data_IF_457197852502
#
_entry.id   IF_457197852502
#
_cell.length_a   1.000
_cell.length_b   1.000
_cell.length_c   1.000
_cell.angle_alpha   90.00
_cell.angle_beta   90.00
_cell.angle_gamma   90.00
#
_symmetry.space_group_name_H-M   'P 1'
#
loop_
_entity.id
_entity.type
_entity.pdbx_description
1 polymer ?
#
# COMPACT_ATOMS: atom_id res chain seq x y z
N UNK A 1 33.12 37.39 -39.71
CA UNK A 1 33.08 35.96 -40.55
C UNK A 1 33.15 35.14 -39.72
N UNK A 2 32.60 34.24 -38.65
CA UNK A 2 33.80 33.23 -38.51
C UNK A 2 32.24 32.41 -37.81
N UNK A 3 31.90 31.14 -37.65
CA UNK A 3 30.86 30.78 -37.00
C UNK A 3 31.32 29.63 -36.25
N UNK A 4 30.72 29.42 -35.07
CA UNK A 4 30.55 27.92 -34.00
C UNK A 4 29.16 28.14 -34.11
N UNK A 5 28.75 26.89 -34.27
CA UNK A 5 27.27 26.15 -34.33
C UNK A 5 27.77 25.04 -33.34
N UNK A 6 27.51 25.05 -32.06
CA UNK A 6 27.61 23.81 -31.54
C UNK A 6 26.38 23.02 -30.70
N UNK A 7 26.42 21.99 -31.91
CA UNK A 7 25.49 21.06 -31.33
C UNK A 7 25.72 20.19 -30.07
N UNK A 8 25.14 20.10 -29.51
CA UNK A 8 25.37 19.05 -28.69
C UNK A 8 24.11 17.94 -29.22
N UNK A 9 24.89 17.08 -29.41
CA UNK A 9 24.30 15.14 -29.67
C UNK A 9 24.18 14.94 -28.01
N UNK A 10 23.18 14.92 -26.78
CA UNK A 10 23.39 13.83 -26.24
C UNK A 10 22.83 12.29 -26.58
N UNK A 11 23.99 12.02 -26.09
CA UNK A 11 23.66 10.71 -26.49
C UNK A 11 23.40 9.46 -25.39
N UNK A 12 21.86 9.42 -25.64
CA UNK A 12 20.85 8.61 -24.88
C UNK A 12 21.55 7.36 -24.60
N UNK A 13 22.25 6.92 -23.41
CA UNK A 13 22.45 5.57 -23.18
C UNK A 13 21.15 5.49 -21.87
N UNK A 14 20.41 4.73 -22.96
CA UNK A 14 19.12 3.76 -22.55
C UNK A 14 20.05 2.67 -21.65
N UNK A 15 19.75 1.88 -20.56
CA UNK A 15 19.99 0.83 -20.31
C UNK A 15 18.54 0.12 -20.30
N UNK A 16 19.03 -0.18 -21.61
CA UNK A 16 18.35 -1.98 -21.82
C UNK A 16 18.17 -2.95 -20.59
N UNK A 17 17.10 -2.42 -19.04
CA UNK A 17 16.98 -3.53 -18.70
C UNK A 17 16.31 -4.87 -19.44
N UNK A 18 17.42 -5.65 -20.39
CA UNK A 18 17.21 -6.99 -20.20
C UNK A 18 16.98 -7.93 -19.22
N UNK A 19 16.44 -8.90 -18.85
CA UNK A 19 15.83 -9.70 -17.87
C UNK A 19 16.83 -10.17 -16.81
N UNK A 20 16.96 -9.94 -15.68
CA UNK A 20 17.70 -9.13 -14.97
C UNK A 20 18.99 -10.55 -14.69
N UNK A 21 20.36 -10.92 -14.94
CA UNK A 21 21.26 -11.74 -14.52
C UNK A 21 21.14 -11.80 -13.19
N UNK A 22 21.39 -13.25 -12.71
CA UNK A 22 20.53 -13.07 -11.65
C UNK A 22 22.33 -12.73 -10.74
N UNK A 23 21.82 -11.68 -9.74
CA UNK A 23 23.40 -11.07 -8.82
C UNK A 23 24.08 -12.27 -8.14
N UNK A 24 25.09 -12.37 -8.42
CA UNK A 24 26.06 -13.77 -7.59
C UNK A 24 25.93 -13.75 -6.77
N UNK A 25 25.65 -14.71 -5.62
CA UNK A 25 25.83 -15.14 -4.49
C UNK A 25 27.51 -15.05 -4.30
N UNK A 26 27.56 -14.26 -2.82
CA UNK A 26 28.76 -14.03 -2.18
C UNK A 26 29.31 -15.39 -1.14
N UNK A 27 27.99 -15.39 -0.45
CA UNK A 27 28.12 -16.30 0.80
C UNK A 27 26.77 -16.64 1.22
N UNK A 28 26.99 -18.26 1.52
CA UNK A 28 25.67 -18.44 2.12
C UNK A 28 26.31 -19.38 3.44
N UNK A 29 25.21 -18.88 4.52
CA UNK A 29 25.34 -19.59 5.95
C UNK A 29 24.01 -20.27 6.04
N UNK A 30 24.12 -21.88 6.77
CA UNK A 30 23.46 -22.31 6.81
C UNK A 30 23.24 -22.54 8.53
N UNK A 31 22.01 -22.46 8.67
CA UNK A 31 21.71 -23.50 10.16
C UNK A 31 20.91 -24.24 10.24
N UNK A 32 21.07 -25.48 10.53
CA UNK A 32 20.34 -26.46 10.98
C UNK A 32 20.05 -26.95 12.45
N UNK A 33 18.54 -26.62 12.43
CA UNK A 33 17.96 -27.03 13.75
C UNK A 33 16.87 -27.81 13.50
N UNK A 34 17.45 -29.39 13.74
CA UNK A 34 16.41 -30.57 13.68
C UNK A 34 16.62 -30.73 12.09
N UNK A 35 15.71 -32.23 11.82
CA UNK A 35 15.23 -32.29 10.42
C UNK A 35 14.29 -31.79 9.92
N UNK A 36 13.61 -30.54 10.49
CA UNK A 36 12.83 -30.04 10.09
C UNK A 36 12.59 -28.34 9.62
N UNK A 37 13.82 -28.04 10.43
CA UNK A 37 13.66 -26.63 10.56
C UNK A 37 15.23 -26.57 9.79
N UNK A 38 15.74 -25.71 8.39
CA UNK A 38 16.83 -24.87 7.86
C UNK A 38 16.49 -23.35 7.91
N UNK A 39 17.55 -22.22 8.47
CA UNK A 39 17.47 -21.34 8.08
C UNK A 39 18.81 -21.19 7.10
N UNK A 40 18.72 -20.29 5.98
CA UNK A 40 19.72 -19.64 5.17
C UNK A 40 19.72 -18.30 5.06
N UNK A 41 21.45 -17.76 5.39
CA UNK A 41 21.53 -16.41 5.26
C UNK A 41 22.26 -16.16 3.58
N UNK A 42 21.86 -15.66 2.73
CA UNK A 42 22.27 -15.72 1.72
C UNK A 42 22.60 -13.87 1.77
N UNK A 43 24.31 -13.86 1.26
CA UNK A 43 25.04 -12.40 1.05
C UNK A 43 25.27 -12.13 -0.53
N UNK A 44 24.69 -11.21 -1.15
CA UNK A 44 24.87 -11.05 -2.67
C UNK A 44 25.85 -10.43 -2.68
N UNK A 45 26.46 -10.70 -4.09
CA UNK A 45 27.44 -9.18 -4.17
C UNK A 45 27.39 -7.97 -4.62
N UNK A 46 26.06 -7.67 -4.65
CA UNK A 46 25.40 -6.00 -5.01
C UNK A 46 25.18 -5.39 -3.64
N UNK A 47 25.90 -6.15 -2.33
CA UNK A 47 25.17 -6.06 -1.13
C UNK A 47 24.44 -6.06 -0.51
N UNK A 48 22.99 -6.72 -1.24
CA UNK A 48 21.88 -7.30 -0.45
C UNK A 48 21.96 -8.69 0.22
N UNK A 49 20.99 -8.96 1.17
CA UNK A 49 20.97 -9.92 1.72
C UNK A 49 19.64 -10.70 1.53
N UNK A 50 19.37 -11.92 1.29
CA UNK A 50 18.33 -13.16 1.26
C UNK A 50 18.23 -13.52 2.85
N UNK A 51 17.34 -13.92 4.11
CA UNK A 51 17.13 -14.75 5.30
C UNK A 51 15.88 -15.37 4.69
N UNK A 52 15.86 -16.73 4.80
CA UNK A 52 15.05 -18.17 4.34
C UNK A 52 15.03 -18.74 5.70
N UNK A 53 13.85 -18.77 6.10
CA UNK A 53 13.55 -20.03 7.34
C UNK A 53 12.40 -20.90 6.48
N UNK A 54 12.82 -22.53 6.16
CA UNK A 54 12.45 -23.22 5.97
C UNK A 54 11.69 -24.64 6.79
N UNK A 55 10.65 -24.54 6.63
CA UNK A 55 9.87 -25.59 7.54
C UNK A 55 9.32 -26.85 6.44
N UNK A 56 8.94 -27.98 6.96
CA UNK A 56 8.46 -28.83 5.71
C UNK A 56 7.08 -28.17 5.03
N UNK A 57 6.50 -26.94 6.01
CA UNK A 57 4.89 -26.66 5.54
C UNK A 57 5.00 -25.38 5.62
N UNK A 58 6.28 -24.07 5.40
CA UNK A 58 6.24 -22.96 5.42
C UNK A 58 7.82 -22.12 5.24
N UNK A 59 7.90 -21.58 3.91
CA UNK A 59 9.34 -20.67 3.62
C UNK A 59 8.65 -19.11 4.58
N UNK A 60 9.67 -18.87 4.99
CA UNK A 60 9.46 -17.23 5.82
C UNK A 60 10.55 -16.95 5.26
N UNK A 61 10.76 -15.59 4.59
CA UNK A 61 11.50 -14.38 4.02
C UNK A 61 11.91 -13.43 4.59
N UNK A 62 13.09 -12.89 4.61
CA UNK A 62 13.41 -11.59 4.66
C UNK A 62 14.74 -11.56 4.22
N UNK A 63 14.48 -10.01 3.38
CA UNK A 63 15.39 -9.55 2.73
C UNK A 63 15.95 -8.14 2.87
N UNK A 64 17.10 -7.59 2.49
CA UNK A 64 17.52 -6.04 2.34
C UNK A 64 18.94 -5.74 2.16
N UNK A 65 19.86 -4.89 2.60
CA UNK A 65 20.79 -4.21 2.42
C UNK A 65 21.95 -4.57 3.95
N UNK A 66 23.13 -4.97 3.23
CA UNK A 66 23.77 -5.24 4.35
C UNK A 66 25.16 -4.80 4.49
N UNK A 67 25.98 -4.37 5.18
CA UNK A 67 27.59 -3.87 5.30
C UNK A 67 28.27 -5.09 5.89
N UNK A 68 29.58 -5.17 5.20
CA UNK A 68 30.50 -6.35 5.75
C UNK A 68 31.61 -5.67 5.47
N UNK A 69 32.55 -5.19 7.03
CA UNK A 69 33.48 -4.50 6.91
C UNK A 69 34.37 -5.14 7.96
N UNK A 70 35.83 -5.80 8.33
CA UNK A 70 36.64 -6.38 9.33
C UNK A 70 35.56 -7.45 9.74
N UNK A 71 35.31 -8.22 9.11
CA UNK A 71 34.24 -9.67 9.36
C UNK A 71 33.26 -8.79 10.50
N UNK A 72 32.89 -7.93 10.27
CA UNK A 72 31.83 -6.94 11.12
C UNK A 72 30.40 -7.07 10.22
N UNK A 73 29.38 -7.82 10.16
CA UNK A 73 27.91 -7.91 9.31
C UNK A 73 26.92 -7.02 10.14
N UNK A 74 26.51 -6.37 9.22
CA UNK A 74 25.49 -5.68 9.53
C UNK A 74 24.53 -5.34 8.55
N UNK A 75 22.93 -6.10 8.99
CA UNK A 75 21.64 -6.13 8.08
C UNK A 75 20.78 -5.44 8.71
N UNK A 76 20.52 -4.70 7.43
CA UNK A 76 19.43 -4.00 7.47
C UNK A 76 18.24 -4.22 6.89
N UNK A 77 17.12 -4.82 7.10
CA UNK A 77 15.90 -5.27 6.40
C UNK A 77 15.19 -4.46 5.80
N UNK A 78 14.33 -4.76 4.64
CA UNK A 78 13.56 -4.02 4.00
C UNK A 78 12.06 -4.55 4.36
N UNK A 79 11.65 -5.48 5.20
CA UNK A 79 10.41 -6.15 5.34
C UNK A 79 10.34 -6.13 7.17
N UNK A 80 8.97 -5.33 7.42
CA UNK A 80 8.41 -4.55 8.72
C UNK A 80 7.35 -5.53 8.86
N UNK A 81 7.74 -7.00 8.10
CA UNK A 81 5.90 -8.18 8.58
C UNK A 81 6.33 -8.36 9.96
N UNK A 82 5.05 -7.72 10.79
CA UNK A 82 4.78 -8.53 12.06
C UNK A 82 4.87 -10.19 12.27
N UNK A 83 5.69 -10.64 13.37
CA UNK A 83 5.54 -11.97 13.83
C UNK A 83 6.88 -12.72 13.05
N UNK A 84 7.51 -12.05 12.57
CA UNK A 84 9.21 -11.94 11.60
C UNK A 84 10.14 -11.66 12.60
N UNK A 85 10.99 -11.79 13.98
CA UNK A 85 12.01 -10.79 14.41
C UNK A 85 13.25 -10.62 13.35
N UNK A 86 13.07 -9.47 12.74
CA UNK A 86 14.06 -9.14 11.18
C UNK A 86 15.68 -8.92 11.87
N UNK A 87 16.28 -9.43 11.18
CA UNK A 87 17.92 -9.24 11.88
C UNK A 87 18.42 -7.78 11.91
N UNK A 88 17.02 -6.37 12.00
CA UNK A 88 17.23 -5.21 11.86
C UNK A 88 17.95 -4.67 13.06
N UNK A 89 19.53 -4.09 12.65
CA UNK A 89 20.21 -3.40 13.86
C UNK A 89 21.04 -4.15 14.55
N UNK A 90 20.81 -5.57 14.34
CA UNK A 90 21.81 -5.96 14.75
C UNK A 90 23.21 -6.10 14.60
N UNK A 91 24.31 -6.61 14.99
CA UNK A 91 25.74 -6.52 14.05
C UNK A 91 26.33 -8.14 14.09
N UNK A 92 26.32 -8.78 13.52
CA UNK A 92 26.90 -10.03 13.57
C UNK A 92 28.49 -10.22 13.05
N UNK A 93 29.37 -10.96 13.77
CA UNK A 93 30.67 -11.18 13.16
C UNK A 93 30.73 -12.28 12.79
N UNK A 94 31.58 -12.56 10.93
CA UNK A 94 31.67 -13.60 10.22
C UNK A 94 33.00 -14.02 9.55
N UNK A 95 33.22 -15.09 10.01
CA UNK A 95 34.77 -16.13 9.89
C UNK A 95 34.46 -16.88 8.54
N UNK A 96 35.54 -17.13 8.41
CA UNK A 96 35.46 -18.24 7.25
C UNK A 96 34.83 -19.89 7.71
N UNK A 97 34.86 -20.17 9.00
CA UNK A 97 33.85 -20.77 9.86
C UNK A 97 32.40 -20.89 10.03
N UNK A 98 31.77 -19.60 9.10
CA UNK A 98 30.52 -18.91 9.73
C UNK A 98 30.27 -17.70 10.57
N UNK A 99 29.09 -17.28 10.99
CA UNK A 99 28.89 -16.79 11.72
C UNK A 99 29.30 -16.75 13.54
N UNK A 100 29.92 -16.01 13.74
CA UNK A 100 29.99 -16.28 15.30
C UNK A 100 29.24 -16.68 16.39
N UNK A 101 28.72 -17.17 17.25
CA UNK A 101 27.46 -17.89 18.07
C UNK A 101 27.08 -16.61 19.18
N UNK A 102 28.15 -16.14 19.96
CA UNK A 102 27.67 -15.02 20.88
C UNK A 102 26.78 -13.68 20.54
N UNK A 103 26.74 -13.50 19.52
CA UNK A 103 25.53 -12.50 19.02
C UNK A 103 24.82 -12.96 18.09
N UNK A 104 24.72 -14.22 17.68
CA UNK A 104 23.03 -15.32 16.81
C UNK A 104 22.61 -15.61 17.97
N UNK A 105 23.07 -15.67 19.03
CA UNK A 105 21.94 -16.69 20.14
C UNK A 105 20.83 -15.27 20.40
N UNK A 106 21.60 -14.21 20.57
CA UNK A 106 20.65 -13.03 21.03
C UNK A 106 19.65 -13.13 20.21
N UNK A 107 20.03 -12.94 18.88
CA UNK A 107 18.77 -12.57 17.47
C UNK A 107 17.90 -13.65 17.60
N UNK A 108 18.59 -15.28 17.85
CA UNK A 108 17.73 -16.04 17.31
C UNK A 108 16.64 -17.05 18.88
N UNK A 109 17.16 -16.31 19.89
CA UNK A 109 17.18 -16.50 21.45
C UNK A 109 17.70 -18.42 21.26
N UNK A 110 18.22 -19.05 20.40
CA UNK A 110 18.60 -20.21 20.61
C UNK A 110 20.10 -20.41 20.30
N UNK A 111 20.87 -21.07 21.10
CA UNK A 111 22.41 -21.48 21.03
C UNK A 111 22.23 -22.27 19.90
N UNK A 112 22.83 -21.34 18.44
CA UNK A 112 22.75 -21.47 17.12
C UNK A 112 24.08 -21.39 16.63
N UNK A 113 25.15 -21.73 15.44
CA UNK A 113 26.28 -21.48 14.70
C UNK A 113 25.33 -21.49 13.19
N UNK A 114 25.56 -20.51 12.49
CA UNK A 114 25.71 -20.84 11.53
C UNK A 114 26.55 -20.91 10.55
N UNK A 115 26.49 -22.15 10.25
CA UNK A 115 28.28 -22.55 8.87
C UNK A 115 27.81 -22.30 7.71
N UNK A 116 29.06 -21.82 7.15
CA UNK A 116 29.04 -21.12 5.69
C UNK A 116 28.94 -22.71 4.71
N UNK A 117 28.11 -22.66 3.76
CA UNK A 117 27.73 -23.61 2.89
C UNK A 117 27.91 -23.51 1.59
N UNK A 118 28.86 -24.42 0.65
CA UNK A 118 28.60 -24.64 -0.75
C UNK A 118 27.93 -25.48 -1.38
N UNK A 119 26.46 -26.40 -0.69
CA UNK A 119 25.94 -26.94 -1.04
C UNK A 119 25.14 -26.44 -2.25
N UNK A 120 25.02 -26.75 -3.22
CA UNK A 120 23.94 -26.08 -4.59
C UNK A 120 22.79 -25.99 -4.33
N UNK A 121 21.83 -27.08 -3.66
CA UNK A 121 20.79 -26.55 -2.92
C UNK A 121 20.22 -25.01 -2.33
N UNK A 122 21.54 -24.79 -1.63
CA UNK A 122 21.30 -23.88 -0.55
C UNK A 122 21.37 -22.41 -1.73
N UNK A 123 21.96 -22.91 -2.92
CA UNK A 123 22.26 -21.60 -4.17
C UNK A 123 21.10 -21.58 -4.73
N UNK A 124 19.80 -22.12 -4.51
CA UNK A 124 18.77 -21.96 -5.38
C UNK A 124 17.94 -20.80 -4.78
N UNK A 125 16.71 -20.58 -6.18
CA UNK A 125 16.11 -19.23 -5.49
C UNK A 125 15.27 -19.66 -4.27
N UNK A 126 14.82 -18.89 -3.64
CA UNK A 126 14.19 -18.77 -2.18
C UNK A 126 12.65 -19.79 -2.75
N UNK A 127 12.17 -19.77 -3.61
CA UNK A 127 10.96 -20.69 -4.16
C UNK A 127 11.30 -22.26 -3.92
N UNK A 128 12.90 -22.67 -3.85
CA UNK A 128 13.08 -24.01 -3.91
C UNK A 128 12.89 -24.15 -1.73
N UNK A 129 12.07 -25.05 -1.65
CA UNK A 129 12.86 -25.42 -0.30
C UNK A 129 13.61 -26.78 -0.40
N UNK A 130 14.70 -26.80 0.71
CA UNK A 130 15.73 -27.77 0.17
C UNK A 130 15.41 -28.84 1.14
N UNK A 131 14.41 -28.51 2.69
CA UNK A 131 13.96 -29.82 3.08
C UNK A 131 13.52 -30.76 2.49
N UNK A 132 12.42 -30.27 1.58
CA UNK A 132 11.55 -31.68 0.86
C UNK A 132 11.82 -31.22 -0.65
N UNK A 133 12.70 -30.78 -1.16
CA UNK A 133 13.25 -30.82 -2.36
C UNK A 133 12.45 -30.22 -3.52
N UNK A 134 11.07 -29.37 -3.41
CA UNK A 134 9.95 -29.11 -3.80
C UNK A 134 10.06 -27.69 -4.10
N UNK A 135 9.87 -26.66 -5.14
CA UNK A 135 9.38 -25.53 -4.89
C UNK A 135 8.28 -24.98 -4.97
N UNK A 136 8.02 -23.95 -4.28
CA UNK A 136 7.03 -23.37 -3.65
C UNK A 136 5.50 -23.45 -4.54
N UNK A 137 5.84 -23.41 -5.65
CA UNK A 137 4.56 -23.49 -6.80
C UNK A 137 3.90 -25.09 -6.79
N UNK A 138 4.99 -26.24 -6.67
CA UNK A 138 4.63 -27.22 -6.40
C UNK A 138 4.12 -27.79 -4.95
N UNK A 139 4.15 -27.03 -3.84
CA UNK A 139 4.09 -27.29 -2.68
C UNK A 139 2.25 -26.82 -2.34
N UNK A 140 2.04 -26.16 -3.48
CA UNK A 140 0.68 -25.53 -3.82
C UNK A 140 -0.09 -26.76 -4.28
N UNK A 141 0.47 -27.36 -5.73
CA UNK A 141 0.08 -28.13 -6.55
C UNK A 141 -0.04 -29.80 -5.33
N UNK A 142 0.95 -29.84 -4.68
CA UNK A 142 0.55 -31.14 -3.57
C UNK A 142 -0.93 -31.18 -2.62
N UNK A 143 -0.97 -29.62 -2.51
CA UNK A 143 -2.70 -29.52 -1.91
C UNK A 143 -3.74 -29.98 -2.41
N UNK A 144 -3.76 -31.24 -3.51
CA UNK A 144 -4.97 -31.58 -3.84
C UNK A 144 -4.78 -33.14 -4.54
N UNK A 145 -5.01 -33.83 -4.11
CA UNK A 145 -6.28 -34.19 -3.52
C UNK A 145 -6.05 -35.79 -2.45
N UNK A 146 -6.90 -35.52 -1.51
CA UNK A 146 -7.76 -36.34 -0.97
C UNK A 146 -8.23 -36.25 0.71
N UNK A 147 -9.83 -36.72 0.75
CA UNK A 147 -10.33 -36.25 1.76
C UNK A 147 -8.86 -37.28 3.11
N UNK A 148 -8.36 -36.77 3.77
CA UNK A 148 -8.22 -36.80 5.18
C UNK A 148 -8.84 -36.12 6.12
N UNK A 149 -9.66 -37.02 6.98
CA UNK A 149 -10.28 -36.46 8.20
C UNK A 149 -9.77 -35.74 8.81
N UNK A 150 -10.13 -34.14 8.69
CA UNK A 150 -9.02 -33.46 9.74
C UNK A 150 -9.89 -33.17 10.96
N UNK A 151 -9.46 -34.11 11.98
CA UNK A 151 -9.74 -33.64 13.84
C UNK A 151 -10.00 -32.44 13.74
N UNK A 152 -10.78 -31.89 14.63
CA UNK A 152 -11.17 -29.83 14.63
C UNK A 152 -10.19 -29.66 15.88
N UNK A 153 -9.07 -29.62 15.31
CA UNK A 153 -8.63 -28.15 16.26
C UNK A 153 -9.10 -26.92 15.88
N UNK A 154 -9.77 -26.80 16.38
CA UNK A 154 -10.75 -25.22 16.71
C UNK A 154 -9.62 -23.95 16.88
N UNK A 155 -9.14 -23.77 15.38
CA UNK A 155 -8.66 -22.14 16.14
C UNK A 155 -9.94 -21.44 16.60
N UNK A 156 -9.60 -21.81 18.05
CA UNK A 156 -11.11 -20.78 18.21
C UNK A 156 -10.44 -19.08 17.97
N UNK A 157 -11.42 -18.74 17.52
CA UNK A 157 -11.34 -16.84 17.30
C UNK A 157 -11.58 -16.34 18.62
N UNK A 158 -10.89 -16.01 19.33
CA UNK A 158 -11.18 -15.24 20.76
C UNK A 158 -12.04 -14.46 20.25
N UNK A 159 -13.15 -14.28 20.28
CA UNK A 159 -14.24 -12.72 20.42
C UNK A 159 -13.33 -11.59 21.23
N UNK A 160 -13.05 -10.63 20.29
CA UNK A 160 -12.30 -9.70 21.29
C UNK A 160 -12.56 -9.13 22.35
N UNK A 161 -11.91 -8.77 23.36
CA UNK A 161 -12.60 -8.38 24.82
C UNK A 161 -13.44 -7.63 24.75
N UNK A 162 -14.64 -7.48 25.79
CA UNK A 162 -15.71 -6.77 25.79
C UNK A 162 -14.86 -5.01 26.27
N UNK A 163 -15.13 -4.27 25.25
CA UNK A 163 -14.84 -2.70 25.27
C UNK A 163 -13.41 -2.60 24.82
N UNK A 164 -12.99 -3.40 24.03
CA UNK A 164 -11.77 -3.05 23.25
C UNK A 164 -12.57 -2.19 22.34
N UNK A 165 -12.99 -1.80 21.39
CA UNK A 165 -13.72 -1.29 20.31
C UNK A 165 -14.31 0.67 20.79
N UNK A 166 -14.38 0.49 22.18
CA UNK A 166 -14.74 1.79 22.64
C UNK A 166 -13.30 2.14 22.97
N UNK A 167 -12.28 1.88 23.80
CA UNK A 167 -10.92 1.88 23.42
C UNK A 167 -10.26 2.20 22.28
N UNK A 168 -10.39 1.86 21.25
CA UNK A 168 -9.95 1.71 19.96
C UNK A 168 -10.40 3.14 19.38
N UNK A 169 -12.26 3.18 19.73
CA UNK A 169 -12.62 4.73 19.09
C UNK A 169 -12.17 5.80 19.71
N UNK A 170 -12.09 5.89 21.36
CA UNK A 170 -11.25 7.05 22.27
C UNK A 170 -9.89 7.23 21.76
N UNK A 171 -8.55 6.10 21.12
CA UNK A 171 -7.88 5.98 20.87
C UNK A 171 -7.33 7.10 19.79
N UNK A 172 -8.07 6.71 18.95
CA UNK A 172 -8.61 7.05 17.35
C UNK A 172 -8.68 8.39 17.47
N UNK A 173 -10.09 8.82 18.50
CA UNK A 173 -10.27 10.29 18.54
C UNK A 173 -9.37 11.32 19.60
N UNK A 174 -8.77 10.87 20.12
CA UNK A 174 -7.68 11.63 20.80
C UNK A 174 -6.54 11.53 19.98
N UNK A 175 -5.81 10.76 18.75
CA UNK A 175 -4.34 10.56 17.92
C UNK A 175 -5.21 12.23 16.61
N UNK A 176 -6.31 11.48 16.47
CA UNK A 176 -7.04 12.53 15.50
C UNK A 176 -6.86 14.05 16.23
N UNK A 177 -7.42 14.54 17.14
CA UNK A 177 -7.83 15.79 17.87
C UNK A 177 -6.18 16.35 18.30
N UNK A 178 -5.80 15.43 18.74
CA UNK A 178 -3.77 16.21 19.10
C UNK A 178 -2.98 16.54 17.65
N UNK A 179 -3.02 15.32 16.31
CA UNK A 179 -2.14 15.92 15.74
C UNK A 179 -2.90 15.75 14.27
N UNK A 180 -4.23 15.36 14.05
CA UNK A 180 -4.76 15.44 12.73
C UNK A 180 -6.24 16.41 12.94
N UNK A 181 -5.88 18.18 13.34
CA UNK A 181 -7.24 18.50 13.67
C UNK A 181 -8.39 18.44 12.40
N UNK A 182 -9.90 18.91 13.62
CA UNK A 182 -11.08 18.19 11.98
C UNK A 182 -11.18 16.65 11.95
N UNK A 183 -10.30 16.00 11.89
CA UNK A 183 -10.38 14.46 11.92
C UNK A 183 -11.23 13.80 13.06
N UNK A 184 -10.84 14.67 14.24
CA UNK A 184 -11.21 14.20 15.61
C UNK A 184 -13.32 13.99 15.46
N UNK A 185 -13.66 15.21 14.99
CA UNK A 185 -14.86 15.19 14.58
C UNK A 185 -15.38 14.33 13.42
N UNK A 186 -14.98 14.25 12.61
CA UNK A 186 -15.23 12.85 12.00
C UNK A 186 -15.48 11.59 12.51
N UNK A 187 -14.79 11.29 13.51
CA UNK A 187 -14.43 10.04 13.97
C UNK A 187 -15.46 10.38 15.25
N UNK A 188 -16.00 11.39 15.71
CA UNK A 188 -16.65 11.42 17.03
C UNK A 188 -18.06 11.33 15.96
N UNK A 189 -17.87 11.62 14.81
CA UNK A 189 -19.99 11.62 14.22
C UNK A 189 -19.74 10.17 13.95
N UNK A 190 -18.53 10.12 13.13
CA UNK A 190 -18.90 8.95 12.34
C UNK A 190 -17.18 7.48 12.31
N UNK A 191 -17.35 7.15 13.56
CA UNK A 191 -15.99 6.16 13.64
C UNK A 191 -16.28 4.82 13.07
N UNK A 192 -15.66 4.17 12.13
CA UNK A 192 -15.53 3.15 11.94
C UNK A 192 -13.97 2.40 11.90
N UNK A 193 -13.71 1.89 12.86
CA UNK A 193 -12.25 1.54 13.06
C UNK A 193 -12.20 0.15 12.74
N UNK A 194 -11.28 -1.09 13.53
CA UNK A 194 -10.89 -2.13 13.37
C UNK A 194 -11.87 -3.32 13.74
N UNK A 195 -13.19 -3.01 14.51
CA UNK A 195 -14.42 -3.47 14.54
C UNK A 195 -15.49 -3.47 13.71
N UNK A 196 -15.40 -2.41 12.94
CA UNK A 196 -16.43 -2.33 12.00
C UNK A 196 -16.32 -2.62 10.82
N UNK A 197 -15.17 -2.88 10.38
CA UNK A 197 -14.35 -3.23 8.39
C UNK A 197 -13.89 -5.20 8.91
N UNK A 198 -13.84 -5.50 8.11
CA UNK A 198 -13.24 -6.85 7.54
C UNK A 198 -12.19 -6.88 7.24
N UNK A 199 -11.45 -7.39 7.55
CA UNK A 199 -10.15 -7.46 6.80
C UNK A 199 -10.29 -9.37 6.48
N UNK A 200 -9.45 -9.30 5.22
CA UNK A 200 -10.07 -10.83 3.86
C UNK A 200 -8.48 -11.16 3.90
N UNK A 201 -8.22 -12.09 4.67
CA UNK A 201 -6.75 -13.13 3.98
C UNK A 201 -6.77 -14.29 3.34
N UNK A 202 -6.27 -14.30 2.17
CA UNK A 202 -6.53 -15.19 1.20
C UNK A 202 -7.97 -15.63 0.60
N UNK A 203 -8.96 -14.81 0.80
CA UNK A 203 -10.26 -14.99 0.53
C UNK A 203 -11.30 -15.46 1.69
N UNK A 204 -10.63 -15.32 3.02
CA UNK A 204 -11.13 -15.97 4.29
C UNK A 204 -11.29 -14.45 4.96
N UNK A 205 -12.33 -14.08 5.51
CA UNK A 205 -12.96 -13.26 6.53
C UNK A 205 -12.06 -13.49 7.77
N UNK A 206 -11.56 -12.58 8.17
CA UNK A 206 -10.17 -12.81 9.66
C UNK A 206 -11.08 -11.72 10.80
N UNK A 207 -11.51 -12.02 11.73
CA UNK A 207 -12.12 -11.35 12.45
C UNK A 207 -10.95 -10.31 13.10
N UNK A 208 -11.68 -9.31 13.73
CA UNK A 208 -10.39 -8.41 14.35
C UNK A 208 -9.95 -8.88 15.91
N UNK A 209 -8.71 -9.15 15.99
CA UNK A 209 -8.08 -9.76 16.84
C UNK A 209 -8.35 -9.02 18.46
N UNK A 210 -9.11 -8.02 18.35
CA UNK A 210 -9.19 -7.11 19.71
C UNK A 210 -7.72 -6.22 20.13
N UNK A 211 -6.72 -6.57 19.63
CA UNK A 211 -5.37 -6.02 19.94
C UNK A 211 -5.47 -4.66 19.58
N UNK A 212 -5.47 -3.98 21.04
CA UNK A 212 -5.20 -2.88 21.31
C UNK A 212 -4.16 -2.04 21.87
N UNK A 213 -2.91 -2.39 21.14
CA UNK A 213 -1.84 -2.16 21.64
C UNK A 213 -1.46 -0.79 20.81
N UNK A 214 -0.89 -0.11 21.63
CA UNK A 214 -0.70 1.31 21.06
C UNK A 214 -0.12 1.38 19.11
N UNK A 215 1.08 -0.20 19.03
CA UNK A 215 1.66 0.13 17.83
C UNK A 215 0.28 -0.43 16.87
N UNK A 216 -0.32 -1.66 17.00
CA UNK A 216 -1.51 -2.06 16.26
C UNK A 216 -2.16 -0.85 15.83
N UNK A 217 -2.73 -0.31 17.11
CA UNK A 217 -3.92 0.91 16.94
C UNK A 217 -2.83 1.87 15.63
N UNK A 218 -2.04 2.38 16.32
CA UNK A 218 -1.37 3.25 15.49
C UNK A 218 -1.03 3.28 14.05
N UNK A 219 -0.72 1.52 13.65
CA UNK A 219 -0.60 1.14 12.09
C UNK A 219 -1.47 1.63 11.25
N UNK A 220 -3.22 1.53 11.80
CA UNK A 220 -4.55 1.43 11.84
C UNK A 220 -5.23 2.99 11.13
N UNK A 221 -4.22 4.00 11.54
CA UNK A 221 -4.57 5.30 11.94
C UNK A 221 -5.13 5.65 10.39
N UNK A 222 -4.64 5.90 9.28
CA UNK A 222 -5.26 6.16 8.08
C UNK A 222 -6.11 4.93 7.68
N UNK A 223 -6.35 3.44 7.77
CA UNK A 223 -7.28 2.49 7.55
C UNK A 223 -8.92 3.58 7.94
N UNK A 224 -8.65 4.13 9.62
CA UNK A 224 -9.13 4.26 10.18
C UNK A 224 -9.82 5.29 9.88
N UNK A 225 -9.38 6.16 9.63
CA UNK A 225 -10.07 7.78 8.94
C UNK A 225 -10.98 7.40 7.11
N UNK A 226 -9.80 6.26 6.49
CA UNK A 226 -10.62 6.14 5.40
C UNK A 226 -12.20 5.22 5.63
N UNK A 227 -12.39 4.38 6.68
CA UNK A 227 -13.34 4.01 6.38
C UNK A 227 -13.99 4.69 7.62
N UNK A 228 -14.03 4.77 8.63
CA UNK A 228 -14.83 6.23 9.05
C UNK A 228 -15.28 7.67 8.32
N UNK A 229 -14.79 8.06 7.02
CA UNK A 229 -14.80 8.57 5.94
C UNK A 229 -16.05 8.08 4.96
N UNK A 230 -15.93 6.63 5.03
CA UNK A 230 -17.44 6.12 4.38
C UNK A 230 -18.62 6.04 5.19
N UNK A 231 -19.00 6.19 6.37
CA UNK A 231 -19.28 6.17 7.29
C UNK A 231 -19.89 7.42 7.43
N UNK A 232 -19.01 8.79 7.10
CA UNK A 232 -18.93 10.17 6.90
C UNK A 232 -20.44 10.63 6.06
N UNK A 233 -19.67 10.51 4.85
CA UNK A 233 -20.35 10.05 3.73
C UNK A 233 -21.62 9.52 3.70
N UNK A 234 -22.43 10.25 3.13
CA UNK A 234 -23.97 9.71 2.49
C UNK A 234 -24.52 9.54 1.60
N UNK A 235 -25.70 8.95 1.49
CA UNK A 235 -26.29 9.00 -0.16
C UNK A 235 -26.39 10.45 -0.90
N UNK A 236 -26.19 11.75 0.03
CA UNK A 236 -26.80 12.48 -0.71
C UNK A 236 -25.29 13.63 0.09
N UNK A 237 -24.54 13.02 0.47
CA UNK A 237 -23.30 14.20 0.91
C UNK A 237 -22.12 13.50 1.01
N UNK A 238 -20.89 14.54 0.58
CA UNK A 238 -19.42 13.53 0.72
C UNK A 238 -18.45 14.59 1.13
N UNK A 239 -17.66 14.07 2.01
CA UNK A 239 -16.65 14.75 2.68
C UNK A 239 -15.17 14.93 1.05
N UNK A 240 -15.04 16.42 1.28
CA UNK A 240 -14.09 17.10 0.62
C UNK A 240 -12.93 16.90 1.44
N UNK A 241 -12.68 17.60 2.16
CA UNK A 241 -12.05 17.95 3.77
C UNK A 241 -12.60 18.09 4.67
N UNK A 242 -12.08 18.14 6.32
CA UNK A 242 -12.87 18.71 7.62
C UNK A 242 -13.33 20.19 7.40
N UNK A 243 -14.45 20.19 7.60
CA UNK A 243 -15.41 21.44 7.28
C UNK A 243 -16.42 21.41 6.24
N UNK A 244 -15.83 20.80 5.07
CA UNK A 244 -16.41 21.47 3.37
C UNK A 244 -17.04 19.65 3.08
N UNK A 245 -18.18 19.75 2.67
CA UNK A 245 -19.48 18.82 2.47
C UNK A 245 -20.38 19.20 1.19
N UNK A 246 -19.76 18.46 0.30
CA UNK A 246 -20.78 18.77 -0.50
C UNK A 246 -21.87 18.03 -0.75
N UNK A 247 -23.08 18.55 -1.12
CA UNK A 247 -24.52 17.74 -1.15
C UNK A 247 -24.47 17.60 -2.59
N UNK A 248 -24.63 15.89 -3.12
CA UNK A 248 -24.52 15.87 -4.27
C UNK A 248 -25.99 15.18 -4.35
N UNK A 249 -27.18 15.64 -4.97
CA UNK A 249 -28.41 14.68 -5.86
C UNK A 249 -27.85 13.42 -6.40
N UNK A 250 -27.85 12.19 -6.12
CA UNK A 250 -27.96 10.91 -6.64
C UNK A 250 -28.81 10.63 -8.54
N UNK A 251 -28.40 10.91 -9.21
CA UNK A 251 -28.79 10.79 -10.95
C UNK A 251 -28.62 8.84 -11.18
N UNK A 252 -29.78 8.33 -12.44
CA UNK A 252 -29.49 7.28 -12.49
C UNK A 252 -27.56 7.11 -12.68
N UNK A 253 -27.51 5.69 -12.95
CA UNK A 253 -26.01 5.36 -12.93
C UNK A 253 -25.82 3.98 -13.38
N UNK A 254 -24.99 3.20 -13.79
CA UNK A 254 -24.74 1.99 -14.30
C UNK A 254 -23.53 1.75 -13.75
N UNK A 255 -23.13 0.31 -13.62
CA UNK A 255 -22.10 -0.50 -13.29
C UNK A 255 -20.34 0.00 -13.41
N UNK A 256 -19.60 -0.42 -12.64
CA UNK A 256 -17.91 0.39 -12.98
C UNK A 256 -17.52 -1.17 -13.88
N UNK A 257 -18.29 -2.25 -13.86
CA UNK A 257 -17.90 -3.44 -14.25
C UNK A 257 -17.92 -3.53 -15.67
N UNK A 258 -19.29 -2.35 -16.14
CA UNK A 258 -19.48 -2.31 -17.90
C UNK A 258 -18.29 -1.60 -18.69
N UNK A 259 -17.73 -0.11 -18.01
CA UNK A 259 -16.33 -0.03 -18.44
C UNK A 259 -15.52 -0.96 -18.97
N UNK A 260 -15.57 -1.90 -17.98
CA UNK A 260 -14.25 -3.10 -18.73
C UNK A 260 -13.97 -2.97 -20.06
N UNK A 261 -15.12 -3.03 -20.81
CA UNK A 261 -15.46 -3.14 -21.72
C UNK A 261 -14.30 -2.53 -22.79
N UNK A 262 -13.61 -1.16 -22.31
CA UNK A 262 -13.01 0.03 -23.31
C UNK A 262 -11.45 -0.05 -22.85
N UNK A 263 -11.16 -0.79 -21.36
CA UNK A 263 -10.01 -0.98 -20.33
C UNK A 263 -9.09 -1.29 -21.28
N UNK A 264 -8.30 -1.03 -21.76
CA UNK A 264 -6.99 -1.42 -22.38
C UNK A 264 -6.50 -2.97 -22.04
N UNK A 265 -6.77 -3.98 -22.66
CA UNK A 265 -6.33 -5.54 -22.56
C UNK A 265 -4.62 -5.33 -21.18
N UNK A 266 -4.06 -5.04 -21.42
CA UNK A 266 -2.49 -4.37 -21.44
C UNK A 266 -2.52 -4.02 -19.78
N UNK A 267 -3.63 -3.36 -19.86
CA UNK A 267 -3.87 -2.31 -18.39
C UNK A 267 -4.38 -3.09 -17.09
N UNK A 268 -4.96 -4.52 -17.19
CA UNK A 268 -5.81 -5.14 -16.22
C UNK A 268 -4.76 -6.06 -15.79
N UNK A 269 -4.97 -6.24 -14.19
CA UNK A 269 -4.16 -6.85 -13.49
C UNK A 269 -2.75 -6.34 -13.44
N UNK A 270 -2.43 -5.07 -13.76
CA UNK A 270 -1.85 -3.69 -13.53
C UNK A 270 -1.63 -2.56 -12.46
N UNK A 271 -3.03 -2.23 -12.57
CA UNK A 271 -3.44 -1.13 -11.61
C UNK A 271 -4.45 -2.35 -10.67
N UNK A 272 -3.30 -1.75 -9.31
CA UNK A 272 -3.82 -2.32 -8.18
C UNK A 272 -5.08 -2.23 -7.38
N UNK A 273 -6.18 -1.72 -7.68
CA UNK A 273 -7.55 -1.74 -7.47
C UNK A 273 -8.58 -2.05 -8.38
N UNK A 274 -8.03 -2.90 -9.72
CA UNK A 274 -9.22 -3.07 -10.75
C UNK A 274 -10.32 -3.87 -10.19
N UNK A 275 -9.47 -5.26 -10.20
CA UNK A 275 -10.31 -6.25 -9.67
C UNK A 275 -11.24 -6.08 -8.63
N UNK A 276 -11.15 -5.10 -7.68
CA UNK A 276 -11.96 -4.97 -6.52
C UNK A 276 -12.94 -3.54 -7.30
N UNK A 277 -12.51 -2.53 -7.49
CA UNK A 277 -13.99 -1.67 -7.99
C UNK A 277 -14.28 -1.75 -9.40
N UNK A 278 -13.56 -2.78 -10.03
CA UNK A 278 -14.08 -2.73 -11.64
C UNK A 278 -14.52 -4.20 -12.19
N UNK A 279 -13.79 -5.15 -11.40
CA UNK A 279 -13.83 -6.79 -11.61
C UNK A 279 -15.24 -6.89 -11.58
N UNK A 280 -15.42 -7.75 -12.34
CA UNK A 280 -16.70 -8.49 -12.85
C UNK A 280 -17.52 -9.13 -11.57
N UNK A 281 -18.53 -8.73 -11.00
CA UNK A 281 -19.29 -9.49 -9.98
C UNK A 281 -18.23 -8.69 -8.29
N UNK A 282 -17.65 -7.61 -8.66
CA UNK A 282 -16.93 -6.90 -7.55
C UNK A 282 -19.13 -6.22 -6.27
N UNK A 283 -18.60 -6.38 -4.99
CA UNK A 283 -19.58 -6.00 -3.93
C UNK A 283 -19.21 -4.71 -3.66
N UNK A 284 -18.27 -4.10 -3.87
CA UNK A 284 -17.92 -2.69 -3.76
C UNK A 284 -18.99 -1.57 -4.16
N UNK A 285 -19.16 -0.49 -3.37
CA UNK A 285 -20.25 0.93 -3.06
C UNK A 285 -19.71 1.18 -4.57
N UNK A 286 -18.61 1.23 -5.58
CA UNK A 286 -18.72 1.46 -6.82
C UNK A 286 -19.49 1.02 -7.73
N UNK A 287 -19.14 -0.39 -7.76
CA UNK A 287 -19.99 -1.32 -8.57
C UNK A 287 -21.65 -1.42 -8.65
N UNK A 288 -21.67 -0.86 -7.32
CA UNK A 288 -23.13 -0.94 -7.29
C UNK A 288 -23.89 0.80 -6.95
N UNK A 289 -23.28 1.76 -7.11
CA UNK A 289 -23.40 2.79 -7.46
C UNK A 289 -22.64 3.86 -8.16
N UNK A 290 -22.11 3.29 -8.56
CA UNK A 290 -21.80 3.45 -10.31
C UNK A 290 -20.43 4.60 -9.79
N UNK A 291 -20.75 6.06 -10.44
CA UNK A 291 -19.65 7.08 -9.83
C UNK A 291 -19.98 7.33 -9.06
N UNK A 292 -20.92 7.61 -7.65
CA UNK A 292 -20.89 7.96 -6.93
C UNK A 292 -20.54 6.95 -5.89
N UNK A 293 -20.45 5.30 -6.06
CA UNK A 293 -19.50 5.01 -5.15
C UNK A 293 -17.87 5.29 -5.63
N UNK A 294 -17.50 5.75 -6.90
CA UNK A 294 -16.28 6.19 -7.51
C UNK A 294 -15.60 7.21 -6.45
N UNK A 295 -16.41 8.16 -6.35
CA UNK A 295 -16.32 9.34 -5.73
C UNK A 295 -16.42 8.93 -3.97
N UNK A 296 -17.28 8.46 -3.76
CA UNK A 296 -16.83 7.93 -2.79
C UNK A 296 -15.58 7.40 -1.66
N UNK A 297 -14.77 6.29 -2.46
CA UNK A 297 -13.69 5.90 -2.39
C UNK A 297 -12.37 7.07 -2.66
N UNK A 298 -12.93 7.32 -3.75
CA UNK A 298 -12.11 8.79 -3.89
C UNK A 298 -11.36 9.89 -2.57
N UNK A 299 -13.17 10.40 -2.29
CA UNK A 299 -13.06 11.03 -0.91
C UNK A 299 -12.14 10.60 0.27
N UNK A 300 -12.51 8.96 0.17
CA UNK A 300 -12.34 8.33 1.39
C UNK A 300 -10.62 8.02 1.32
N UNK A 301 -10.16 7.67 0.35
CA UNK A 301 -8.61 7.49 -0.01
C UNK A 301 -7.68 9.18 0.55
N UNK A 302 -8.30 10.22 -0.86
CA UNK A 302 -8.55 11.36 -0.30
C UNK A 302 -7.75 11.46 1.44
N UNK A 303 -8.80 11.66 2.15
CA UNK A 303 -8.99 12.07 3.43
C UNK A 303 -8.46 10.89 4.40
N UNK A 304 -8.14 9.88 3.95
CA UNK A 304 -7.18 9.27 4.56
C UNK A 304 -5.58 9.08 4.38
N UNK A 305 -5.17 9.87 2.93
CA UNK A 305 -3.75 10.57 3.07
C UNK A 305 -3.63 11.59 3.35
N UNK A 306 -4.79 12.57 3.30
CA UNK A 306 -4.43 13.75 4.02
C UNK A 306 -3.94 14.08 4.92
N UNK A 307 -5.01 13.06 6.20
CA UNK A 307 -5.11 13.11 7.78
C UNK A 307 -3.94 12.80 8.12
N UNK A 308 -2.75 12.02 7.59
CA UNK A 308 -1.81 11.55 7.46
C UNK A 308 -0.54 12.42 7.77
N UNK A 309 -0.40 13.21 6.28
CA UNK A 309 0.06 14.58 6.21
C UNK A 309 0.13 15.71 7.21
N UNK A 310 -1.51 15.94 7.15
CA UNK A 310 -1.89 16.97 8.67
C UNK A 310 -0.86 16.76 9.89
N UNK A 311 -1.06 15.44 10.16
CA UNK A 311 -0.47 14.57 11.73
C UNK A 311 1.09 14.50 11.38
N UNK A 312 1.95 14.25 10.57
CA UNK A 312 2.81 14.25 9.66
C UNK A 312 3.41 16.09 10.51
N UNK A 313 2.52 16.92 9.85
CA UNK A 313 3.62 18.27 9.93
C UNK A 313 3.18 18.95 11.51
N UNK A 314 2.02 18.55 12.24
CA UNK A 314 1.93 18.69 14.04
C UNK A 314 2.78 18.02 14.52
N UNK A 315 3.27 16.56 13.90
CA UNK A 315 4.42 16.12 15.37
C UNK A 315 5.92 16.66 14.69
N UNK A 316 5.80 17.07 13.70
CA UNK A 316 6.95 17.56 13.21
C UNK A 316 7.12 19.41 14.12
N UNK A 317 6.34 19.93 13.84
CA UNK A 317 6.05 21.21 14.90
C UNK A 317 6.16 21.34 16.81
N UNK A 318 5.92 19.34 16.97
CA UNK A 318 6.03 18.88 18.36
C UNK A 318 7.52 18.71 18.29
N UNK A 319 8.45 18.41 17.49
CA UNK A 319 9.93 18.28 17.33
C UNK A 319 9.61 16.19 17.30
N UNK A 320 8.39 15.94 16.91
CA UNK A 320 8.86 14.03 16.91
C UNK A 320 8.82 13.79 15.32
N UNK A 321 10.06 13.82 15.13
CA UNK A 321 10.46 13.23 13.84
C UNK A 321 10.05 12.36 13.33
N UNK A 322 10.12 11.24 14.64
CA UNK A 322 9.97 9.17 14.37
C UNK A 322 8.35 9.20 14.46
N UNK A 323 7.20 10.23 14.43
CA UNK A 323 5.81 10.19 14.62
C UNK A 323 5.49 10.52 13.61
N UNK A 324 6.47 11.52 13.04
CA UNK A 324 6.14 12.30 11.69
C UNK A 324 6.25 10.88 10.50
N UNK A 325 7.75 10.41 10.69
CA UNK A 325 7.82 9.21 10.23
C UNK A 325 6.94 8.03 9.32
N UNK A 326 6.45 8.02 10.93
CA UNK A 326 5.38 7.03 10.85
C UNK A 326 4.17 7.13 10.21
N UNK A 327 3.75 8.53 10.22
CA UNK A 327 2.42 8.73 9.48
C UNK A 327 2.39 9.13 8.09
N UNK A 328 3.88 9.51 7.60
CA UNK A 328 4.40 9.58 5.90
C UNK A 328 4.05 8.29 5.55
N UNK A 329 4.62 7.29 6.08
CA UNK A 329 4.87 5.71 5.74
C UNK A 329 3.62 5.17 5.03
N UNK A 330 2.11 6.06 5.99
CA UNK A 330 1.12 5.57 5.83
C UNK A 330 0.34 6.04 4.71
N UNK A 331 0.92 7.00 4.71
CA UNK A 331 0.24 8.00 3.00
C UNK A 331 0.30 7.22 1.75
N UNK A 332 2.14 7.48 2.09
CA UNK A 332 2.99 6.67 1.21
C UNK A 332 2.35 5.38 0.46
N UNK A 333 1.24 4.66 1.36
CA UNK A 333 0.77 3.24 1.24
C UNK A 333 -0.35 3.36 0.11
N UNK A 334 -0.69 4.44 0.45
CA UNK A 334 -2.41 4.58 -0.23
C UNK A 334 -2.46 5.90 -1.44
N UNK A 335 -1.13 6.78 -1.35
CA UNK A 335 -1.49 8.35 -2.21
C UNK A 335 -1.70 7.66 -3.51
N UNK A 336 -1.61 6.63 -4.20
CA UNK A 336 -1.49 6.02 -5.90
C UNK A 336 -2.67 6.04 -5.73
N UNK A 337 -3.71 5.53 -5.52
CA UNK A 337 -5.34 5.75 -5.59
C UNK A 337 -5.70 7.28 -5.98
N UNK A 338 -5.11 8.23 -6.27
CA UNK A 338 -5.29 9.19 -6.99
C UNK A 338 -5.18 9.12 -8.61
N UNK A 339 -4.44 8.22 -8.87
CA UNK A 339 -3.81 7.83 -10.50
C UNK A 339 -5.25 7.03 -10.74
N UNK A 340 -5.35 6.05 -9.96
CA UNK A 340 -6.41 5.12 -10.13
C UNK A 340 -8.22 5.37 -9.93
N UNK A 341 -8.34 6.09 -9.12
CA UNK A 341 -9.74 6.65 -8.96
C UNK A 341 -10.54 7.68 -10.36
N UNK A 342 -9.17 8.74 -10.53
CA UNK A 342 -9.13 9.10 -11.97
C UNK A 342 -9.41 9.15 -12.79
N UNK A 343 -8.41 7.62 -13.02
CA UNK A 343 -9.18 6.89 -14.30
C UNK A 343 -10.00 5.82 -14.39
N UNK A 344 -10.48 5.44 -13.40
CA UNK A 344 -11.62 4.72 -12.91
C UNK A 344 -12.91 5.87 -13.31
N UNK A 345 -13.04 7.13 -13.21
CA UNK A 345 -13.87 8.10 -13.20
C UNK A 345 -13.95 8.38 -14.86
N UNK A 346 -12.63 8.67 -15.40
CA UNK A 346 -12.40 8.84 -16.81
C UNK A 346 -12.83 8.12 -17.37
N UNK A 347 -13.07 6.77 -17.46
CA UNK A 347 -13.26 5.75 -18.50
C UNK A 347 -14.83 5.34 -17.89
N UNK A 348 -15.17 5.48 -16.68
CA UNK A 348 -16.48 6.13 -16.86
C UNK A 348 -17.58 7.04 -17.61
N UNK A 349 -17.10 7.90 -17.14
CA UNK A 349 -17.77 9.39 -18.13
C UNK A 349 -17.18 9.33 -19.78
N UNK A 350 -16.19 7.71 -19.80
CA UNK A 350 -15.72 7.97 -21.77
C UNK A 350 -17.00 6.91 -22.16
N UNK A 351 -17.58 5.91 -21.34
CA UNK A 351 -18.28 4.76 -21.84
C UNK A 351 -19.45 5.13 -21.26
N UNK A 352 -19.74 5.95 -21.02
CA UNK A 352 -20.98 6.56 -20.63
C UNK A 352 -21.59 7.42 -21.76
N UNK A 353 -20.59 7.97 -22.34
CA UNK A 353 -20.84 8.94 -23.35
C UNK A 353 -20.66 8.02 -24.72
N UNK A 354 -20.69 7.14 -24.93
CA UNK A 354 -20.70 6.08 -25.47
C UNK A 354 -22.20 5.21 -25.74
N UNK A 355 -22.55 4.66 -24.47
CA UNK A 355 -23.33 3.33 -24.13
C UNK A 355 -24.27 4.17 -23.64
N UNK A 356 -24.24 4.77 -22.64
CA UNK A 356 -25.15 5.83 -21.68
C UNK A 356 -25.19 7.45 -21.59
N UNK A 357 -25.67 7.36 -22.86
CA UNK A 357 -25.50 8.52 -23.15
C UNK A 357 -26.96 9.98 -22.54
N UNK A 358 -28.07 9.02 -22.38
CA UNK A 358 -28.72 10.18 -21.21
C UNK A 358 -28.10 10.04 -19.29
N UNK A 359 -27.48 8.85 -19.40
CA UNK A 359 -26.50 8.83 -17.97
C UNK A 359 -25.75 10.01 -17.98
N UNK A 360 -24.85 10.45 -19.09
CA UNK A 360 -23.91 11.05 -19.87
C UNK A 360 -24.07 12.33 -19.24
N UNK A 361 -25.32 12.40 -20.03
CA UNK A 361 -25.99 13.97 -19.90
C UNK A 361 -26.18 14.44 -18.19
N UNK A 362 -27.03 13.83 -18.20
CA UNK A 362 -27.30 13.52 -15.84
C UNK A 362 -26.48 13.83 -15.48
N UNK A 363 -25.08 13.13 -15.42
CA UNK A 363 -24.10 13.45 -14.61
C UNK A 363 -23.32 15.02 -15.39
N UNK A 364 -23.52 15.21 -16.74
CA UNK A 364 -23.11 16.48 -16.90
C UNK A 364 -23.73 17.42 -16.37
N UNK A 365 -24.45 17.64 -16.53
CA UNK A 365 -25.74 18.31 -15.82
C UNK A 365 -25.99 18.93 -13.91
N UNK A 366 -25.26 17.36 -13.41
CA UNK A 366 -25.33 17.25 -11.41
C UNK A 366 -23.91 18.37 -11.58
N UNK A 367 -24.38 19.66 -11.22
CA UNK A 367 -23.37 20.61 -11.04
C UNK A 367 -22.55 20.03 -9.59
N UNK A 368 -23.36 19.75 -8.56
CA UNK A 368 -22.78 19.44 -7.15
C UNK A 368 -21.95 17.82 -7.30
N UNK A 369 -22.05 17.45 -8.28
CA UNK A 369 -20.75 16.07 -7.89
C UNK A 369 -19.60 16.32 -8.73
N UNK A 370 -20.18 17.40 -9.81
CA UNK A 370 -18.76 18.03 -11.04
C UNK A 370 -18.07 19.40 -10.05
N UNK A 371 -18.79 19.79 -9.39
CA UNK A 371 -17.68 20.47 -8.19
C UNK A 371 -17.02 19.50 -7.02
N UNK A 372 -17.90 18.38 -6.25
CA UNK A 372 -17.49 17.73 -5.48
C UNK A 372 -16.09 17.07 -6.62
N UNK A 373 -15.95 16.38 -7.60
CA UNK A 373 -14.98 16.09 -8.22
C UNK A 373 -14.09 16.62 -8.38
N UNK A 374 -14.32 18.04 -8.75
CA UNK A 374 -13.19 19.39 -9.10
C UNK A 374 -11.94 19.43 -8.01
N UNK A 375 -12.93 19.49 -6.62
CA UNK A 375 -12.89 19.77 -5.85
C UNK A 375 -11.29 18.76 -4.83
N UNK A 376 -12.18 17.35 -4.56
CA UNK A 376 -11.48 16.26 -4.57
C UNK A 376 -10.12 15.98 -5.42
N UNK A 377 -10.42 16.46 -6.50
CA UNK A 377 -9.29 15.64 -7.29
C UNK A 377 -8.10 16.98 -7.21
N UNK A 378 -7.96 17.99 -7.07
CA UNK A 378 -7.56 19.45 -6.69
C UNK A 378 -6.81 18.73 -5.20
N UNK A 379 -7.45 18.98 -4.20
CA UNK A 379 -7.62 19.00 -2.99
C UNK A 379 -6.10 17.02 -2.84
N UNK A 380 -6.51 16.34 -3.70
CA UNK A 380 -5.64 14.82 -3.56
C UNK A 380 -4.13 15.32 -4.06
N UNK A 381 -4.42 15.78 -5.26
CA UNK A 381 -2.83 16.04 -5.91
C UNK A 381 -2.31 17.27 -5.65
N UNK A 382 -3.07 18.37 -4.52
CA UNK A 382 -2.53 18.92 -3.63
C UNK A 382 -1.58 18.32 -2.34
N UNK A 383 -2.46 17.30 -2.07
CA UNK A 383 -1.79 16.57 -0.82
C UNK A 383 -0.88 15.59 -1.40
N UNK A 384 -0.49 15.32 -2.86
CA UNK A 384 1.07 14.51 -3.24
C UNK A 384 1.64 15.21 -3.60
N UNK A 385 1.80 16.34 -3.72
CA UNK A 385 2.53 17.52 -3.86
C UNK A 385 3.39 17.83 -2.61
N UNK A 386 2.25 18.05 -1.38
CA UNK A 386 2.53 18.28 -0.38
C UNK A 386 3.66 17.05 0.80
N UNK A 387 3.01 15.94 0.20
CA UNK A 387 3.41 14.74 0.49
C UNK A 387 5.24 14.65 0.18
N UNK A 388 5.33 14.75 -1.12
CA UNK A 388 6.54 14.99 -1.60
C UNK A 388 8.03 15.93 -0.90
N UNK A 389 7.21 17.29 -0.94
CA UNK A 389 7.98 18.09 -0.33
C UNK A 389 8.23 17.82 1.29
N UNK A 390 7.04 17.57 1.79
CA UNK A 390 7.61 17.16 3.31
C UNK A 390 8.33 15.87 3.75
N UNK A 391 8.28 14.96 2.97
CA UNK A 391 9.10 13.54 2.61
C UNK A 391 10.37 14.13 2.18
N UNK A 392 10.60 14.86 1.89
CA UNK A 392 11.54 15.57 1.16
C UNK A 392 12.65 16.14 2.59
N UNK A 393 12.31 17.07 3.07
CA UNK A 393 12.53 18.03 4.35
C UNK A 393 13.07 17.00 5.54
N UNK A 394 12.26 16.27 5.86
CA UNK A 394 12.27 14.97 6.70
C UNK A 394 13.66 14.10 6.67
N UNK A 395 14.43 13.91 5.99
CA UNK A 395 15.54 13.27 5.11
C UNK A 395 15.68 12.01 5.39
N UNK A 396 13.93 12.03 4.73
CA UNK A 396 13.76 10.64 4.73
C UNK A 396 13.36 10.62 2.36
N UNK A 397 13.72 12.05 2.21
CA UNK A 397 14.65 11.94 0.55
C UNK A 397 14.25 10.13 -0.12
N UNK A 398 15.75 9.55 0.70
CA UNK A 398 16.12 8.27 0.09
C UNK A 398 15.19 7.34 0.42
N UNK A 399 14.24 6.93 1.24
CA UNK A 399 13.57 6.08 2.04
C UNK A 399 12.11 6.83 0.62
N UNK A 400 11.75 7.48 1.17
CA UNK A 400 10.32 8.18 0.39
C UNK A 400 10.72 8.23 -1.25
N UNK A 401 12.25 8.60 -1.94
CA UNK A 401 11.78 8.43 -3.26
C UNK A 401 12.44 7.41 -3.62
N UNK A 402 12.40 6.05 -2.92
CA UNK A 402 12.81 4.83 -2.88
C UNK A 402 11.20 4.16 -3.34
N UNK A 403 10.90 4.28 -1.75
CA UNK A 403 9.42 4.14 -1.84
C UNK A 403 7.94 4.14 -3.16
N UNK A 404 8.16 5.73 -3.07
CA UNK A 404 7.03 6.28 -4.21
C UNK A 404 8.24 5.73 -5.50
N UNK A 405 9.47 5.62 -5.56
CA UNK A 405 10.29 5.31 -7.33
C UNK A 405 9.17 3.72 -7.51
N UNK A 406 9.24 3.17 -6.55
CA UNK A 406 8.88 1.91 -6.22
C UNK A 406 7.14 1.69 -6.87
N UNK A 407 6.29 2.32 -5.78
CA UNK A 407 5.09 2.42 -6.05
C UNK A 407 4.82 2.85 -7.77
N UNK A 408 5.38 4.14 -7.68
CA UNK A 408 5.30 5.16 -9.22
C UNK A 408 4.75 3.82 -10.21
N UNK A 409 6.46 3.19 -10.22
CA UNK A 409 6.45 2.17 -11.38
C UNK A 409 5.44 1.40 -11.31
N UNK A 410 5.66 0.63 -10.04
CA UNK A 410 3.83 -0.39 -9.87
C UNK A 410 2.67 -0.22 -9.91
N UNK A 411 2.59 0.90 -9.39
CA UNK A 411 1.17 1.03 -10.29
C UNK A 411 0.57 3.04 -10.24
N UNK A 412 1.69 3.41 -10.62
CA UNK A 412 1.00 5.02 -10.88
C UNK A 412 1.54 5.35 -12.69
N UNK A 413 2.22 4.39 -12.76
CA UNK A 413 3.14 4.49 -13.96
C UNK A 413 1.83 4.12 -15.61
N UNK A 414 1.37 2.93 -14.89
CA UNK A 414 0.22 2.40 -15.99
C UNK A 414 -0.92 3.70 -15.98
N UNK A 415 -1.42 3.95 -14.60
CA UNK A 415 -2.46 5.06 -14.73
C UNK A 415 -2.22 5.99 -15.27
N UNK A 416 -1.18 6.77 -14.89
CA UNK A 416 -0.63 7.75 -15.60
C UNK A 416 -0.50 7.79 -17.50
N UNK A 417 0.24 6.68 -17.40
CA UNK A 417 0.02 6.72 -19.41
C UNK A 417 -1.17 6.61 -19.66
N UNK A 418 -2.56 5.58 -19.00
CA UNK A 418 -3.66 5.82 -19.49
C UNK A 418 -4.55 7.02 -19.64
N UNK A 419 -4.50 7.79 -18.10
CA UNK A 419 -5.19 9.19 -18.33
C UNK A 419 -4.46 10.21 -19.30
N UNK A 420 -3.56 9.99 -19.90
CA UNK A 420 -3.10 11.38 -20.72
C UNK A 420 -3.81 10.91 -22.21
N UNK A 421 -4.44 9.87 -22.14
CA UNK A 421 -5.56 9.40 -23.14
C UNK A 421 -6.99 9.46 -22.90
N UNK A 422 -7.23 9.53 -21.47
CA UNK A 422 -8.94 9.75 -20.98
C UNK A 422 -9.06 11.59 -20.35
N UNK A 423 -8.42 12.09 -20.48
CA UNK A 423 -7.89 13.42 -19.60
C UNK A 423 -8.90 14.68 -20.14
N UNK A 424 -9.26 14.16 -21.17
CA UNK A 424 -10.31 14.92 -21.94
C UNK A 424 -11.60 15.20 -21.19
N UNK A 425 -12.31 13.29 -20.84
CA UNK A 425 -13.29 13.19 -20.17
C UNK A 425 -13.71 14.20 -18.27
N UNK A 426 -11.74 14.01 -18.44
CA UNK A 426 -11.78 14.92 -16.72
C UNK A 426 -12.02 15.98 -16.87
N UNK A 427 -11.30 16.89 -17.42
CA UNK A 427 -11.37 18.33 -18.23
C UNK A 427 -12.84 18.70 -18.29
N UNK A 428 -13.60 17.93 -19.58
CA UNK A 428 -14.87 18.05 -19.54
C UNK A 428 -16.16 18.25 -18.46
N UNK A 429 -15.62 17.55 -17.62
CA UNK A 429 -16.67 17.41 -16.18
C UNK A 429 -16.11 17.98 -14.91
N UNK A 430 -14.61 18.59 -15.08
CA UNK A 430 -14.45 19.64 -14.29
C UNK A 430 -15.67 20.82 -14.25
N UNK A 431 -14.86 21.48 -13.20
CA UNK A 431 -15.71 23.43 -13.04
C UNK A 431 -15.14 24.18 -12.98
N UNK A 432 -14.84 24.63 -14.34
CA UNK A 432 -13.46 25.85 -14.07
C UNK A 432 -13.53 27.20 -12.80
N UNK A 433 -12.88 27.43 -12.12
CA UNK A 433 -12.57 28.49 -11.16
C UNK A 433 -13.65 27.65 -9.63
N UNK A 434 -13.63 26.57 -9.74
CA UNK A 434 -14.17 26.03 -8.17
C UNK A 434 -13.05 25.76 -7.64
N UNK A 435 -12.73 26.75 -6.05
CA UNK A 435 -12.12 26.42 -5.15
C UNK A 435 -12.71 26.09 -3.77
N UNK A 436 -11.33 25.77 -2.96
CA UNK A 436 -12.41 25.55 -1.12
C UNK A 436 -12.79 27.08 -0.54
N UNK A 437 -12.71 27.96 -1.54
CA UNK A 437 -12.63 29.15 -0.51
C UNK A 437 -13.96 29.74 -1.64
N UNK A 438 -14.37 28.98 -2.53
CA UNK A 438 -15.46 30.19 -3.25
C UNK A 438 -16.71 28.82 -3.47
N UNK A 439 -16.32 27.42 -3.53
CA UNK A 439 -17.37 26.59 -3.79
C UNK A 439 -18.88 26.50 -3.45
N UNK A 440 -19.48 27.34 -2.75
CA UNK A 440 -20.44 27.75 -2.67
C UNK A 440 -21.16 28.59 -3.78
N UNK A 441 -20.68 29.12 -4.02
CA UNK A 441 -21.49 29.79 -5.28
C UNK A 441 -21.91 28.99 -6.25
N UNK A 442 -20.85 27.70 -6.43
CA UNK A 442 -21.17 26.65 -7.31
C UNK A 442 -22.19 25.60 -7.31
N UNK A 443 -22.85 25.34 -5.78
CA UNK A 443 -23.54 24.74 -5.91
C UNK A 443 -25.02 25.45 -5.76
N UNK A 444 -26.00 23.55 -6.47
CA UNK A 444 -26.96 23.95 -7.05
C UNK A 444 -27.99 23.73 -5.89
#
# INVERSE_FOLDING_TARGET
MRNLLTVFAVFLFLPFYAASDSVAIRYVFALESGKSNLGLLKLYEDNTYEYCRYTKKKISRDEGSYSLKKGRLKLSTEMKKHGYNPLLGKTVYVSKQGLHRSKWDAVTKKPAMMTASTEPEYQKNWSYNPLTKIDEQAVAAVKTPEKAATDPKTSETKAAPAGSGDFAKNYYIKIAGQYAKGYDDVLKTAYCGPDCYSTSIGGVLVPWSGDTSSRNLFSEFETVIHESVHHYNGFTNYLVVPGINIPVSRTTTYNSEEFAAIVPAESIGKIFRYETYVGKGSYVSANKSGIYGLMDEYSAYCNGVRSCLVASRTALAEKDTALAHAFIGQATGTYFAHYEFRLFTAWYLHYASMKHTDQYAELQNNQNLRVLFTLLDDEFRKTIFELDELSGKLGSGHRWSFSKGYYDKKYVDVCAKELVKEEVWLNKFKVDGVTQANYKTFLK
#
